data_IF_196361289905
#
_entry.id   IF_196361289905
#
_cell.length_a   1.000
_cell.length_b   1.000
_cell.length_c   1.000
_cell.angle_alpha   90.00
_cell.angle_beta   90.00
_cell.angle_gamma   90.00
#
_symmetry.space_group_name_H-M   'P 1'
#
loop_
_entity.id
_entity.type
_entity.pdbx_description
1 polymer ?
#
# COMPACT_ATOMS: atom_id res chain seq x y z
N UNK A 1 23.87 -9.67 42.88
CA UNK A 1 23.22 -8.32 42.22
C UNK A 1 23.77 -6.91 41.82
N UNK A 2 24.42 -6.33 40.93
CA UNK A 2 24.72 -5.41 40.85
C UNK A 2 23.10 -4.18 40.70
N UNK A 3 22.90 -3.64 42.10
CA UNK A 3 22.08 -2.21 42.49
C UNK A 3 22.75 -1.28 42.12
N UNK A 4 21.90 0.00 41.95
CA UNK A 4 22.23 1.25 41.67
C UNK A 4 21.09 2.03 42.57
N UNK A 5 21.92 3.10 42.54
CA UNK A 5 20.93 4.25 43.94
C UNK A 5 20.42 5.37 42.41
N UNK A 6 19.10 5.88 42.24
CA UNK A 6 18.33 6.53 41.60
C UNK A 6 18.91 8.05 42.35
N UNK A 7 19.39 9.00 41.36
CA UNK A 7 19.98 10.38 41.77
C UNK A 7 18.92 11.23 41.68
N UNK A 8 17.72 11.05 41.56
CA UNK A 8 16.37 11.73 42.21
C UNK A 8 15.57 11.73 43.07
N UNK A 9 15.38 9.72 43.44
CA UNK A 9 14.05 9.50 44.52
C UNK A 9 15.81 8.98 45.33
N UNK A 10 16.85 8.88 45.28
CA UNK A 10 17.84 8.35 46.29
C UNK A 10 17.61 6.80 46.50
N UNK A 11 16.60 6.16 45.68
CA UNK A 11 16.30 4.80 46.49
C UNK A 11 17.35 3.94 45.68
N UNK A 12 17.62 3.17 46.60
CA UNK A 12 18.84 1.80 45.59
C UNK A 12 17.72 0.73 44.82
N UNK A 13 18.13 0.33 43.60
CA UNK A 13 16.98 -0.13 42.45
C UNK A 13 18.20 -1.29 41.47
N UNK A 14 17.25 -2.04 41.55
CA UNK A 14 17.98 -2.97 40.54
C UNK A 14 18.45 -2.45 39.24
N UNK A 15 19.47 -2.84 38.50
CA UNK A 15 19.81 -1.98 37.21
C UNK A 15 18.65 -2.42 36.21
N UNK A 16 17.30 -3.11 36.35
CA UNK A 16 16.78 -3.33 35.49
C UNK A 16 15.69 -1.99 35.59
N UNK A 17 15.09 -1.31 36.54
CA UNK A 17 15.07 -0.38 36.98
C UNK A 17 15.28 1.01 36.54
N UNK A 18 16.50 0.92 35.95
CA UNK A 18 17.12 1.70 34.79
C UNK A 18 17.06 2.23 33.24
N UNK A 19 16.56 2.63 32.66
CA UNK A 19 16.55 2.38 30.93
C UNK A 19 18.10 2.98 30.82
N UNK A 20 18.63 2.12 28.95
CA UNK A 20 19.91 1.92 29.16
C UNK A 20 19.95 3.15 28.47
N UNK A 21 21.42 3.85 28.60
CA UNK A 21 22.60 4.87 27.83
C UNK A 21 23.06 4.44 27.54
N UNK A 22 23.30 4.23 26.52
CA UNK A 22 24.66 3.65 25.60
C UNK A 22 26.01 4.98 25.60
N UNK A 23 25.82 6.08 26.21
CA UNK A 23 26.89 6.78 26.05
C UNK A 23 27.21 6.87 27.84
N UNK A 24 26.91 6.14 28.36
CA UNK A 24 27.46 5.99 29.87
C UNK A 24 28.43 4.55 30.02
N UNK A 25 29.33 4.56 31.00
CA UNK A 25 30.06 3.62 31.16
C UNK A 25 29.69 2.31 31.75
N UNK A 26 28.52 2.64 32.79
CA UNK A 26 27.88 1.12 33.14
C UNK A 26 26.69 0.73 32.21
N UNK A 27 26.36 1.70 31.15
CA UNK A 27 25.67 1.48 30.18
C UNK A 27 23.88 1.53 30.88
N UNK A 28 23.48 2.44 31.59
CA UNK A 28 22.47 2.50 32.50
C UNK A 28 22.52 4.11 32.76
N UNK A 29 20.47 4.66 32.61
CA UNK A 29 20.69 6.28 33.44
C UNK A 29 20.72 6.47 34.84
N UNK A 30 20.69 7.49 35.05
CA UNK A 30 21.48 7.87 36.30
C UNK A 30 19.91 7.88 37.49
N UNK A 31 18.82 8.18 36.60
CA UNK A 31 17.25 8.27 37.20
C UNK A 31 16.50 6.93 36.63
N UNK A 32 15.92 6.38 37.90
CA UNK A 32 15.41 5.58 37.96
C UNK A 32 14.10 5.33 36.46
N UNK A 33 13.15 4.74 35.89
CA UNK A 33 11.96 4.27 35.73
C UNK A 33 11.14 5.37 35.36
N UNK A 34 10.91 5.28 36.91
CA UNK A 34 9.68 6.01 37.43
C UNK A 34 9.95 7.38 37.44
N UNK A 35 10.83 7.72 38.16
CA UNK A 35 11.10 9.04 37.94
C UNK A 35 11.67 9.54 36.21
N UNK A 36 12.17 8.71 35.67
CA UNK A 36 11.59 9.44 34.07
C UNK A 36 10.08 9.29 33.46
N UNK A 37 9.50 8.81 33.93
CA UNK A 37 8.04 8.81 33.58
C UNK A 37 7.07 9.80 34.23
N UNK A 38 7.35 10.22 35.70
CA UNK A 38 7.19 11.64 36.11
C UNK A 38 7.48 12.79 35.38
N UNK A 39 8.87 12.75 35.12
CA UNK A 39 9.31 13.83 34.52
C UNK A 39 8.69 13.78 32.88
N UNK A 40 8.29 12.89 32.11
CA UNK A 40 7.99 13.38 31.14
C UNK A 40 6.51 13.39 31.05
N UNK A 41 5.56 12.46 32.38
CA UNK A 41 3.91 13.36 32.20
C UNK A 41 3.84 14.63 32.79
N UNK A 42 4.68 15.50 33.45
CA UNK A 42 4.72 16.57 33.92
C UNK A 42 5.23 17.65 32.97
N UNK A 43 5.93 17.05 32.08
CA UNK A 43 6.18 17.77 30.61
C UNK A 43 5.88 17.47 29.50
N UNK A 44 4.76 16.65 29.67
CA UNK A 44 4.56 16.04 28.31
C UNK A 44 3.84 16.94 26.78
N UNK A 45 3.59 18.63 27.66
CA UNK A 45 2.47 19.69 26.49
C UNK A 45 4.42 20.00 25.53
N UNK A 46 5.34 20.03 26.81
CA UNK A 46 6.89 21.38 26.67
C UNK A 46 7.89 20.29 25.28
N UNK A 47 7.55 18.89 25.55
CA UNK A 47 8.12 17.73 24.84
C UNK A 47 7.72 17.43 23.50
N UNK A 48 5.97 17.69 23.72
CA UNK A 48 5.48 17.76 22.14
C UNK A 48 5.67 19.03 21.74
N UNK A 49 5.19 20.02 22.19
CA UNK A 49 6.16 21.65 21.85
C UNK A 49 7.18 21.24 20.80
N UNK A 50 8.31 20.78 21.86
CA UNK A 50 9.78 20.95 21.10
C UNK A 50 10.03 19.80 20.17
N UNK A 51 9.74 18.81 20.27
CA UNK A 51 9.46 17.82 19.35
C UNK A 51 9.19 18.51 17.82
N UNK A 52 7.63 18.94 18.13
CA UNK A 52 6.88 19.58 17.11
C UNK A 52 8.00 20.69 16.12
N UNK A 53 8.49 21.62 16.99
CA UNK A 53 9.39 22.60 16.64
C UNK A 53 10.57 21.63 15.49
N UNK A 54 11.31 21.12 16.68
CA UNK A 54 12.00 20.35 15.84
C UNK A 54 12.26 19.48 14.52
N UNK A 55 10.82 18.76 13.94
CA UNK A 55 10.29 18.61 12.94
C UNK A 55 10.23 19.55 11.91
N UNK A 56 9.69 20.67 12.31
CA UNK A 56 9.50 21.54 11.33
C UNK A 56 10.43 22.09 11.27
N UNK A 57 11.62 22.00 11.83
CA UNK A 57 13.19 22.44 11.39
C UNK A 57 14.06 21.73 10.62
N UNK A 58 13.69 20.44 10.95
CA UNK A 58 14.51 19.09 10.47
C UNK A 58 13.48 18.41 9.42
N UNK A 59 12.94 19.05 8.53
CA UNK A 59 11.56 18.14 7.31
C UNK A 59 12.56 17.23 6.96
N UNK A 60 13.46 17.41 6.03
CA UNK A 60 14.32 16.20 5.80
C UNK A 60 14.81 15.38 6.56
N UNK A 61 15.07 15.38 7.80
CA UNK A 61 15.34 14.42 8.74
C UNK A 61 14.79 13.04 8.82
N UNK A 62 13.46 13.34 8.67
CA UNK A 62 12.40 12.00 8.58
C UNK A 62 12.34 11.29 7.11
N UNK A 63 12.24 11.81 6.45
CA UNK A 63 12.38 11.92 5.06
C UNK A 63 13.61 10.93 4.45
N UNK A 64 15.17 11.21 5.08
CA UNK A 64 16.10 10.77 4.93
C UNK A 64 16.02 9.46 6.24
N UNK A 65 15.93 9.70 7.34
CA UNK A 65 15.67 8.84 8.15
C UNK A 65 14.50 7.17 7.50
N UNK A 66 13.76 7.54 6.77
CA UNK A 66 12.67 6.32 6.25
C UNK A 66 13.20 6.11 4.79
N UNK A 67 14.09 6.49 4.69
CA UNK A 67 15.12 6.06 3.62
C UNK A 67 16.05 4.80 4.15
N UNK A 68 16.80 5.52 4.86
CA UNK A 68 18.44 4.40 5.59
C UNK A 68 17.37 3.34 5.86
N UNK A 69 16.35 3.50 6.56
CA UNK A 69 15.50 2.39 7.05
C UNK A 69 14.81 1.91 6.61
N UNK A 70 14.74 1.13 5.38
CA UNK A 70 13.77 0.75 4.31
C UNK A 70 13.06 -0.75 5.55
N UNK A 71 14.03 -1.60 5.97
CA UNK A 71 13.61 -2.87 6.55
C UNK A 71 13.03 -2.44 7.79
N UNK A 72 13.07 -2.03 8.46
CA UNK A 72 12.34 -1.44 9.90
C UNK A 72 11.27 -1.40 9.39
N UNK A 73 10.60 -0.16 8.73
CA UNK A 73 9.74 0.20 7.83
C UNK A 73 8.43 -0.92 7.49
N UNK A 74 9.58 -1.79 6.88
CA UNK A 74 8.55 -2.98 6.31
C UNK A 74 8.17 -4.20 7.27
N UNK A 75 9.11 -4.31 8.49
CA UNK A 75 9.25 -4.94 9.75
C UNK A 75 7.80 -4.57 10.30
N UNK A 76 7.87 -3.36 10.82
CA UNK A 76 7.10 -2.64 11.21
C UNK A 76 5.41 -2.71 10.38
N UNK A 77 5.67 -2.46 9.43
CA UNK A 77 4.16 -2.69 8.43
C UNK A 77 3.65 -4.16 8.78
N UNK A 78 4.73 -5.28 8.50
CA UNK A 78 4.17 -6.71 9.02
C UNK A 78 3.81 -6.68 10.31
N UNK A 79 4.27 -6.61 10.97
CA UNK A 79 4.22 -7.07 12.39
C UNK A 79 2.98 -6.37 13.20
N UNK A 80 2.77 -4.75 12.68
CA UNK A 80 1.30 -3.79 13.02
C UNK A 80 0.50 -3.97 11.61
N UNK A 81 0.14 -5.19 10.78
CA UNK A 81 -0.57 -4.98 9.82
C UNK A 81 -1.91 -4.79 10.10
N UNK A 82 -1.93 -5.97 10.92
CA UNK A 82 -3.83 -6.16 11.79
C UNK A 82 -3.99 -4.75 12.11
N UNK A 83 -3.47 -3.96 13.07
CA UNK A 83 -3.64 -2.79 13.75
C UNK A 83 -3.78 -1.97 12.70
N UNK A 84 -2.94 -1.60 11.63
CA UNK A 84 -2.85 -0.77 10.37
C UNK A 84 -4.42 -1.18 9.84
N UNK A 85 -4.55 -2.00 9.50
CA UNK A 85 -6.26 -2.52 8.70
C UNK A 85 -6.70 -1.56 9.67
N UNK A 86 -7.21 -2.47 11.02
CA UNK A 86 -8.31 -1.85 12.16
C UNK A 86 -8.25 -0.58 12.25
N UNK A 87 -7.21 0.18 12.09
CA UNK A 87 -7.08 1.84 12.36
C UNK A 87 -7.43 2.11 11.30
N UNK A 88 -7.37 1.83 10.17
CA UNK A 88 -8.18 2.52 8.45
C UNK A 88 -9.08 1.95 8.64
N UNK A 89 -10.01 0.68 9.10
CA UNK A 89 -11.52 0.95 8.90
C UNK A 89 -12.26 1.03 9.88
N UNK A 90 -11.69 1.47 11.40
CA UNK A 90 -12.59 2.06 11.99
C UNK A 90 -12.81 3.88 11.79
N UNK A 91 -11.61 4.04 11.03
CA UNK A 91 -11.32 5.70 10.97
C UNK A 91 -11.79 5.75 9.71
N UNK A 92 -12.20 5.07 8.46
CA UNK A 92 -12.49 5.48 7.16
C UNK A 92 -13.00 6.44 6.70
N UNK A 93 -14.13 7.09 7.47
CA UNK A 93 -14.88 8.24 7.03
C UNK A 93 -14.31 9.39 7.77
N UNK A 94 -13.52 9.29 8.70
CA UNK A 94 -12.56 10.14 9.30
C UNK A 94 -11.73 11.05 7.93
N UNK A 95 -11.07 9.89 7.92
CA UNK A 95 -9.62 9.54 6.76
C UNK A 95 -10.38 10.20 5.29
N UNK A 96 -11.18 9.74 4.57
CA UNK A 96 -12.11 10.35 3.52
C UNK A 96 -12.44 12.19 4.04
N UNK A 97 -12.85 12.37 4.50
CA UNK A 97 -13.20 13.68 5.22
C UNK A 97 -11.96 14.37 4.97
N UNK A 98 -10.95 14.00 5.90
CA UNK A 98 -9.63 14.68 6.00
C UNK A 98 -9.02 15.15 4.84
N UNK A 99 -9.13 13.69 3.89
CA UNK A 99 -8.16 13.68 2.79
C UNK A 99 -9.10 14.89 1.46
N UNK A 100 -10.24 14.69 1.81
CA UNK A 100 -11.51 15.86 0.83
C UNK A 100 -10.56 17.51 1.52
N UNK A 101 -11.01 17.59 2.67
CA UNK A 101 -10.39 19.12 3.09
C UNK A 101 -8.97 19.44 2.25
N UNK A 102 -8.30 18.19 2.79
CA UNK A 102 -7.14 18.74 2.15
C UNK A 102 -6.75 19.16 0.93
N UNK A 103 -7.96 18.14 -0.05
CA UNK A 103 -7.33 18.13 -1.48
C UNK A 103 -7.79 19.67 -2.32
N UNK A 104 -9.37 20.53 -1.31
CA UNK A 104 -9.63 21.50 -1.42
C UNK A 104 -8.79 22.74 -1.18
N UNK A 105 -7.74 22.32 -0.13
CA UNK A 105 -6.94 23.38 0.38
C UNK A 105 -5.77 23.85 -0.38
N UNK A 106 -5.44 21.98 -0.88
CA UNK A 106 -4.13 22.45 -1.88
C UNK A 106 -4.74 21.99 -3.03
N UNK A 107 -5.01 22.90 -4.15
CA UNK A 107 -5.74 22.56 -5.51
C UNK A 107 -4.23 22.43 -6.33
N UNK A 108 -3.22 22.82 -6.07
CA UNK A 108 -2.18 23.25 -7.02
C UNK A 108 -0.75 21.88 -6.50
N UNK A 109 -1.18 21.43 -5.52
CA UNK A 109 -0.42 20.01 -4.89
C UNK A 109 -1.12 19.06 -6.05
N UNK A 110 -2.24 18.59 -6.30
CA UNK A 110 -3.03 17.84 -6.99
C UNK A 110 -2.97 18.19 -8.61
N UNK A 111 -2.55 19.26 -8.78
CA UNK A 111 -2.30 19.56 -10.42
C UNK A 111 -0.89 18.87 -10.45
N UNK A 112 0.04 19.38 -9.87
CA UNK A 112 1.67 19.46 -9.87
C UNK A 112 1.74 17.58 -9.83
N UNK A 113 0.94 17.08 -8.98
CA UNK A 113 0.62 15.32 -8.70
C UNK A 113 0.68 14.88 -10.05
N UNK A 114 -0.82 15.43 -10.81
CA UNK A 114 -0.83 14.73 -11.95
C UNK A 114 0.30 14.92 -13.25
N UNK A 115 0.86 15.92 -12.99
CA UNK A 115 1.52 16.51 -14.16
C UNK A 115 2.91 15.16 -13.92
N UNK A 116 3.77 15.20 -12.27
CA UNK A 116 4.12 14.52 -12.02
C UNK A 116 4.09 12.86 -12.28
N UNK A 117 3.15 12.69 -11.96
CA UNK A 117 2.77 10.84 -11.97
C UNK A 117 1.49 10.78 -13.09
N UNK A 118 1.70 11.08 -14.83
CA UNK A 118 0.81 10.82 -15.46
C UNK A 118 0.53 9.28 -15.70
N UNK A 119 1.13 8.39 -15.47
CA UNK A 119 1.21 6.71 -15.49
C UNK A 119 0.28 6.19 -14.58
N UNK A 120 0.50 7.05 -13.38
CA UNK A 120 -0.63 6.69 -12.38
C UNK A 120 -2.15 6.91 -12.59
N UNK A 121 -1.96 8.50 -13.46
CA UNK A 121 -3.72 9.16 -13.70
C UNK A 121 -3.59 7.85 -14.70
N UNK A 122 -3.18 7.53 -15.75
CA UNK A 122 -3.46 6.75 -16.82
C UNK A 122 -4.23 5.48 -16.49
N UNK A 123 -3.43 5.00 -15.70
CA UNK A 123 -3.61 3.23 -14.76
C UNK A 123 -5.23 4.17 -14.17
N UNK A 124 -5.25 4.99 -13.47
CA UNK A 124 -6.27 5.17 -12.73
C UNK A 124 -7.80 5.39 -13.40
N UNK A 125 -7.61 6.27 -14.81
CA UNK A 125 -8.54 6.54 -15.84
C UNK A 125 -9.12 4.98 -16.22
N UNK A 126 -7.61 4.26 -16.72
CA UNK A 126 -8.12 2.74 -17.02
C UNK A 126 -9.20 2.16 -16.20
N UNK A 127 -8.42 1.82 -15.17
CA UNK A 127 -9.67 1.55 -14.10
C UNK A 127 -10.68 1.72 -13.96
N UNK A 128 -11.13 3.31 -13.61
CA UNK A 128 -12.06 3.08 -13.61
C UNK A 128 -12.85 3.48 -15.04
N UNK A 129 -12.74 3.40 -16.32
CA UNK A 129 -13.12 2.75 -17.45
C UNK A 129 -13.43 1.38 -17.26
N UNK A 130 -12.40 0.22 -16.81
CA UNK A 130 -13.44 -1.04 -16.99
C UNK A 130 -14.11 -1.00 -16.00
N UNK A 131 -14.40 -0.29 -14.58
CA UNK A 131 -15.38 -0.59 -13.69
C UNK A 131 -16.56 -0.08 -14.58
N UNK A 132 -16.61 0.83 -15.16
CA UNK A 132 -17.85 1.67 -15.82
C UNK A 132 -18.36 0.62 -16.81
N UNK A 133 -17.70 -0.19 -17.32
CA UNK A 133 -18.14 -0.97 -18.85
C UNK A 133 -18.28 -2.50 -18.09
N UNK A 134 -18.44 -2.17 -16.56
CA UNK A 134 -18.88 -3.53 -15.90
C UNK A 134 -17.71 -5.12 -16.22
N UNK A 135 -16.60 -4.65 -16.53
CA UNK A 135 -15.74 -5.75 -16.89
C UNK A 135 -15.27 -5.82 -15.27
N UNK A 136 -14.96 -5.37 -14.73
CA UNK A 136 -14.25 -5.14 -13.04
C UNK A 136 -12.85 -5.15 -13.54
N UNK A 137 -12.05 -5.32 -12.67
CA UNK A 137 -10.39 -5.72 -12.74
C UNK A 137 -10.22 -7.30 -13.41
N UNK A 138 -9.88 -7.49 -14.61
CA UNK A 138 -10.01 -9.00 -15.08
C UNK A 138 -8.84 -9.62 -14.52
N UNK A 139 -8.03 -10.54 -13.88
CA UNK A 139 -7.49 -11.65 -13.37
C UNK A 139 -6.73 -11.87 -14.39
N UNK A 140 -5.65 -11.44 -15.47
CA UNK A 140 -4.90 -12.47 -16.23
C UNK A 140 -4.58 -14.06 -15.44
N UNK A 141 -5.14 -15.19 -16.46
CA UNK A 141 -5.04 -16.70 -16.35
C UNK A 141 -3.64 -16.74 -16.05
N UNK A 142 -2.90 -15.91 -16.97
CA UNK A 142 -1.47 -15.88 -17.36
C UNK A 142 -0.61 -14.96 -17.16
N UNK A 143 0.97 -14.01 -16.88
CA UNK A 143 1.34 -13.58 -16.95
C UNK A 143 1.28 -13.08 -18.54
N UNK A 144 1.52 -11.77 -18.52
CA UNK A 144 1.83 -10.82 -19.80
C UNK A 144 3.26 -11.37 -20.10
N UNK A 145 3.39 -11.00 -21.33
CA UNK A 145 4.39 -10.99 -22.05
C UNK A 145 5.04 -10.30 -23.07
N UNK A 146 6.17 -10.00 -23.85
CA UNK A 146 6.20 -9.06 -24.67
C UNK A 146 5.82 -9.46 -26.06
N UNK A 147 4.78 -8.27 -26.70
CA UNK A 147 4.07 -8.67 -27.75
C UNK A 147 2.32 -9.25 -27.21
N UNK A 148 2.38 -9.92 -26.01
CA UNK A 148 0.90 -10.17 -25.66
C UNK A 148 -0.29 -8.64 -25.63
N UNK A 149 -1.30 -9.17 -25.84
CA UNK A 149 -2.87 -8.23 -25.69
C UNK A 149 -3.62 -9.23 -24.36
N UNK A 150 -4.06 -8.58 -23.65
CA UNK A 150 -5.29 -8.81 -22.75
C UNK A 150 -6.25 -9.40 -23.47
N UNK A 151 -6.82 -10.51 -23.26
CA UNK A 151 -8.19 -10.74 -24.27
C UNK A 151 -9.03 -11.13 -23.07
N UNK A 152 -10.42 -10.62 -22.89
CA UNK A 152 -11.58 -10.90 -22.14
C UNK A 152 -12.19 -12.04 -22.82
N UNK A 153 -11.98 -13.40 -21.71
CA UNK A 153 -13.03 -14.57 -22.35
C UNK A 153 -14.27 -14.17 -21.70
N UNK A 154 -15.10 -14.46 -22.65
CA UNK A 154 -16.70 -14.69 -21.96
C UNK A 154 -17.11 -15.74 -22.26
N UNK A 155 -17.44 -16.11 -20.64
CA UNK A 155 -17.82 -17.52 -19.88
C UNK A 155 -19.44 -17.01 -19.81
N UNK A 156 -20.59 -17.54 -20.28
CA UNK A 156 -21.53 -18.17 -20.24
C UNK A 156 -21.28 -18.83 -19.17
N UNK A 157 -22.37 -17.71 -18.03
CA UNK A 157 -22.82 -18.72 -16.90
C UNK A 157 -24.11 -19.36 -17.29
N UNK A 158 -24.34 -20.70 -17.03
CA UNK A 158 -25.75 -21.31 -17.81
C UNK A 158 -26.98 -21.00 -16.71
N UNK A 159 -26.66 -20.82 -15.61
CA UNK A 159 -27.77 -20.94 -14.68
C UNK A 159 -28.28 -19.06 -13.99
N UNK A 160 -27.53 -17.91 -14.43
CA UNK A 160 -28.05 -17.06 -14.56
C UNK A 160 -27.89 -16.37 -15.88
N UNK A 161 -27.70 -16.71 -16.85
CA UNK A 161 -27.33 -15.81 -18.27
C UNK A 161 -26.65 -15.18 -18.36
N UNK A 162 -26.04 -14.91 -17.52
CA UNK A 162 -25.24 -13.28 -17.80
C UNK A 162 -23.55 -13.76 -18.26
N UNK A 163 -22.80 -12.89 -18.15
CA UNK A 163 -21.34 -13.52 -19.10
C UNK A 163 -20.72 -12.33 -18.36
N UNK A 164 -19.89 -13.49 -17.64
CA UNK A 164 -18.48 -13.56 -16.98
C UNK A 164 -17.42 -12.57 -17.90
N UNK A 165 -17.06 -11.16 -17.57
CA UNK A 165 -16.24 -11.01 -18.36
C UNK A 165 -14.88 -10.86 -17.59
N UNK A 166 -14.86 -11.26 -15.69
CA UNK A 166 -13.46 -11.04 -15.09
C UNK A 166 -12.34 -11.98 -15.49
N UNK A 167 -12.61 -13.27 -16.19
CA UNK A 167 -11.94 -13.74 -16.80
C UNK A 167 -11.39 -13.40 -17.87
N UNK A 168 -9.90 -13.33 -18.27
CA UNK A 168 -8.79 -13.07 -19.09
C UNK A 168 -7.32 -13.81 -19.08
N UNK A 169 -6.79 -13.65 -20.45
CA UNK A 169 -5.62 -14.03 -20.88
C UNK A 169 -5.16 -13.22 -21.94
N UNK A 170 -3.46 -13.33 -21.44
CA UNK A 170 -2.00 -12.16 -21.67
C UNK A 170 -1.98 -13.58 -23.12
N UNK A 171 -2.76 -12.85 -24.68
CA UNK A 171 -2.41 -14.11 -25.49
C UNK A 171 -1.59 -13.55 -26.43
N UNK A 172 -0.91 -13.92 -27.72
CA UNK A 172 -0.14 -13.07 -28.62
C UNK A 172 -0.86 -12.02 -29.90
N UNK A 173 0.02 -11.09 -30.07
CA UNK A 173 -0.88 -9.93 -30.22
C UNK A 173 -1.41 -10.72 -31.83
N UNK A 174 -0.67 -11.21 -33.02
CA UNK A 174 -1.35 -11.64 -33.80
C UNK A 174 -2.92 -12.51 -33.46
N UNK A 175 -2.59 -13.52 -32.94
CA UNK A 175 -3.87 -14.51 -32.11
C UNK A 175 -4.95 -13.44 -31.99
N UNK A 176 -4.58 -12.35 -31.18
CA UNK A 176 -5.98 -11.41 -30.65
C UNK A 176 -6.29 -10.94 -32.05
N UNK A 177 -5.71 -10.63 -33.30
CA UNK A 177 -5.94 -10.19 -34.56
C UNK A 177 -6.17 -11.15 -35.27
N UNK A 178 -6.43 -12.32 -35.00
CA UNK A 178 -6.80 -13.21 -36.24
C UNK A 178 -8.56 -13.36 -36.24
N UNK A 179 -8.91 -12.85 -35.60
CA UNK A 179 -10.55 -13.01 -35.55
C UNK A 179 -11.12 -11.42 -34.89
N UNK A 180 -11.48 -10.84 -36.21
CA UNK A 180 -12.07 -9.37 -35.59
C UNK A 180 -13.08 -9.70 -34.89
N UNK A 181 -13.34 -9.37 -33.68
CA UNK A 181 -14.44 -8.94 -32.80
C UNK A 181 -14.71 -8.12 -32.09
N UNK A 182 -15.90 -8.06 -31.72
CA UNK A 182 -16.81 -6.50 -31.04
C UNK A 182 -18.18 -7.24 -29.87
N UNK A 183 -18.44 -6.19 -29.36
CA UNK A 183 -19.73 -6.94 -28.23
C UNK A 183 -20.66 -7.19 -28.76
N UNK A 184 -21.07 -6.66 -29.97
CA UNK A 184 -22.10 -6.68 -30.98
C UNK A 184 -22.18 -8.02 -31.76
N UNK A 185 -21.30 -8.72 -32.13
CA UNK A 185 -20.91 -9.92 -32.69
C UNK A 185 -20.18 -11.31 -31.53
N UNK A 186 -21.54 -11.62 -31.35
CA UNK A 186 -21.42 -12.87 -30.44
C UNK A 186 -20.23 -14.23 -30.71
N UNK A 187 -20.72 -14.78 -31.80
CA UNK A 187 -20.17 -15.74 -32.61
C UNK A 187 -18.70 -15.27 -32.79
N UNK A 188 -18.43 -14.56 -33.46
CA UNK A 188 -16.77 -13.85 -33.49
C UNK A 188 -15.95 -13.75 -32.28
N UNK A 189 -16.50 -13.27 -30.74
CA UNK A 189 -16.42 -13.68 -29.61
C UNK A 189 -16.11 -14.89 -29.24
N UNK A 190 -16.91 -15.83 -29.72
CA UNK A 190 -16.90 -17.53 -29.38
C UNK A 190 -15.75 -17.99 -30.15
N UNK A 191 -15.33 -17.93 -31.37
CA UNK A 191 -14.44 -18.03 -32.38
C UNK A 191 -13.15 -17.86 -31.78
N UNK A 192 -12.89 -16.42 -31.17
CA UNK A 192 -11.30 -15.90 -30.94
C UNK A 192 -11.37 -16.52 -29.38
N UNK A 193 -12.59 -16.80 -28.74
CA UNK A 193 -12.46 -17.26 -27.36
C UNK A 193 -11.66 -18.94 -27.61
N UNK A 194 -12.27 -19.47 -28.21
CA UNK A 194 -12.14 -20.66 -28.90
C UNK A 194 -10.86 -21.11 -29.25
N UNK A 195 -10.15 -20.55 -30.32
CA UNK A 195 -8.82 -20.46 -30.53
C UNK A 195 -7.73 -19.85 -29.52
N UNK A 196 -7.97 -18.88 -28.66
CA UNK A 196 -7.39 -18.53 -27.05
C UNK A 196 -7.23 -19.80 -26.31
N UNK A 197 -7.99 -20.37 -25.79
CA UNK A 197 -8.19 -21.43 -25.58
C UNK A 197 -7.44 -22.41 -26.42
N UNK A 198 -7.37 -22.95 -27.29
CA UNK A 198 -6.83 -24.26 -28.12
C UNK A 198 -5.03 -23.33 -27.71
N UNK A 199 -4.73 -22.25 -28.36
CA UNK A 199 -3.29 -21.72 -28.20
C UNK A 199 -2.54 -21.93 -26.34
N UNK A 200 -3.51 -21.75 -25.78
CA UNK A 200 -3.31 -21.65 -24.23
C UNK A 200 -2.99 -23.35 -23.56
N UNK A 201 -3.53 -24.16 -24.12
CA UNK A 201 -3.82 -25.43 -24.23
C UNK A 201 -2.79 -26.17 -24.72
N UNK A 202 -2.05 -25.28 -25.55
CA UNK A 202 -1.17 -26.39 -26.61
C UNK A 202 -2.17 -27.27 -27.53
N UNK A 203 -3.17 -27.06 -27.86
CA UNK A 203 -3.88 -28.00 -28.61
C UNK A 203 -2.98 -27.15 -30.54
N UNK A 204 -2.95 -28.12 -31.18
CA UNK A 204 -2.76 -27.96 -32.89
C UNK A 204 -3.51 -27.13 -33.27
N UNK A 205 -3.27 -25.65 -33.50
CA UNK A 205 -4.15 -24.67 -34.75
C UNK A 205 -3.41 -24.77 -36.20
N UNK A 206 -4.06 -25.34 -36.88
CA UNK A 206 -3.13 -24.94 -38.47
C UNK A 206 -3.94 -23.32 -38.54
N UNK A 207 -2.59 -22.20 -38.21
CA UNK A 207 -3.28 -20.78 -38.72
C UNK A 207 -2.92 -20.17 -39.69
#
# INVERSE_FOLDING_TARGET
>A
MTTKICSKCGIEKDLDAFSNNKTRKDGKQHQCRDCNKQYSDTHKEEIKLNNAKWIKEHPNYYNQYQKDNPEYRKQYRETHKEEIKQYSDTHKEEIKLNNAKWIKEHPEYRKQYCINNPEIIRKCRHNQQSKRRGWGNPQPINKSFPGSHLHHLHVYDNETGEIDHRIAINIPANLHKSVWHAHDRPELMQEINLKVMQWYYGLTIDW
#
